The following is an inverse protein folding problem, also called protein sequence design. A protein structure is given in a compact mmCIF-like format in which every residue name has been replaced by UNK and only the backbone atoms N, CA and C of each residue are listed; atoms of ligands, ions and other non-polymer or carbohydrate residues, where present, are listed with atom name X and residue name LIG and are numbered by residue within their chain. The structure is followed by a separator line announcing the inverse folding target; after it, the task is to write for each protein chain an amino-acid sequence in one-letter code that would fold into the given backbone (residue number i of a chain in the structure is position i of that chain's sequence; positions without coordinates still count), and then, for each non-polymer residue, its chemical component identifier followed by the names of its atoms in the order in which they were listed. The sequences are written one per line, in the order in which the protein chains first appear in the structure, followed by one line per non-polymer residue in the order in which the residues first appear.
data_IF_574248498980
#
_entry.id   IF_574248498980
#
_cell.length_a   1.000
_cell.length_b   1.000
_cell.length_c   1.000
_cell.angle_alpha   90.00
_cell.angle_beta   90.00
_cell.angle_gamma   90.00
#
_symmetry.space_group_name_H-M   'P 1'
#
loop_
_entity.id
_entity.type
_entity.pdbx_description
1 polymer ?
#
# COMPACT_ATOMS: atom_id res chain seq x y z
N UNK A 1 -4.59 14.17 -8.47
CA UNK A 1 -5.03 15.05 -7.33
C UNK A 1 -4.29 15.88 -6.73
N UNK A 2 -4.69 17.35 -6.87
CA UNK A 2 -3.39 18.02 -6.38
C UNK A 2 -3.75 18.00 -5.08
N UNK A 3 -2.21 17.83 -4.53
CA UNK A 3 -2.41 18.02 -2.41
C UNK A 3 -2.06 16.33 -1.81
N UNK A 4 -1.02 15.52 -2.52
CA UNK A 4 -0.78 14.11 -1.67
C UNK A 4 0.31 14.97 -1.35
N UNK A 5 0.79 14.96 0.26
CA UNK A 5 1.55 15.00 0.66
C UNK A 5 2.55 14.42 0.93
N UNK A 6 3.98 14.03 0.82
CA UNK A 6 4.79 12.86 1.02
C UNK A 6 4.92 12.81 2.57
N UNK A 7 4.19 11.69 3.26
CA UNK A 7 4.59 11.28 4.64
C UNK A 7 5.57 10.66 4.52
N UNK A 8 6.60 11.66 5.21
CA UNK A 8 8.00 10.60 5.64
C UNK A 8 7.65 10.20 7.16
N UNK A 9 7.77 8.69 7.22
CA UNK A 9 7.71 8.10 8.58
C UNK A 9 8.80 7.70 9.19
N UNK A 10 9.84 7.96 10.56
CA UNK A 10 10.14 7.13 10.81
C UNK A 10 10.19 5.71 11.26
N UNK A 11 11.52 4.94 10.74
CA UNK A 11 11.33 3.90 10.46
C UNK A 11 11.06 3.17 12.35
N UNK A 12 10.35 2.48 12.72
CA UNK A 12 9.21 2.25 13.74
C UNK A 12 9.65 0.17 14.17
N UNK A 13 10.55 -0.16 14.43
CA UNK A 13 10.47 -2.21 14.72
C UNK A 13 9.53 -2.18 15.39
N UNK A 14 9.25 -1.69 16.49
CA UNK A 14 8.03 -2.09 17.51
C UNK A 14 6.78 -1.97 16.37
N UNK A 15 6.61 -0.34 15.97
CA UNK A 15 4.99 -0.17 15.61
C UNK A 15 4.53 -1.18 14.20
N UNK A 16 5.85 -1.35 13.63
CA UNK A 16 5.70 -2.64 12.32
C UNK A 16 5.42 -3.76 12.90
N UNK A 17 6.13 -4.57 13.87
CA UNK A 17 5.90 -6.26 14.82
C UNK A 17 4.59 -5.84 15.00
N UNK A 18 4.11 -4.85 15.69
CA UNK A 18 2.44 -4.97 16.49
C UNK A 18 1.43 -5.03 14.52
N UNK A 19 1.39 -4.11 13.86
CA UNK A 19 0.82 -3.95 13.05
C UNK A 19 1.04 -5.56 11.84
N UNK A 20 2.10 -6.12 12.14
CA UNK A 20 2.55 -7.58 11.37
C UNK A 20 1.37 -8.59 12.35
N UNK A 21 1.26 -8.57 13.41
CA UNK A 21 0.54 -9.39 14.65
C UNK A 21 -0.64 -9.02 14.41
N UNK A 22 -1.37 -8.11 13.70
CA UNK A 22 -2.67 -8.19 13.62
C UNK A 22 -3.26 -8.65 12.69
N UNK A 23 -2.18 -8.30 11.74
CA UNK A 23 -2.54 -9.04 10.16
C UNK A 23 -2.51 -11.11 10.36
N UNK A 24 -1.54 -11.14 10.80
CA UNK A 24 -1.30 -12.72 11.44
C UNK A 24 -2.53 -13.16 12.15
N UNK A 25 -3.13 -12.31 13.10
CA UNK A 25 -4.73 -12.31 14.07
C UNK A 25 -5.71 -12.35 13.39
N UNK A 26 -5.87 -11.84 12.01
CA UNK A 26 -6.78 -11.50 11.52
C UNK A 26 -8.09 -10.31 12.05
N UNK A 27 -7.27 -10.03 12.66
CA UNK A 27 -7.79 -8.66 13.50
C UNK A 27 -7.68 -7.34 12.69
N UNK A 28 -6.52 -7.41 12.01
CA UNK A 28 -6.53 -6.62 10.37
C UNK A 28 -6.23 -6.94 8.91
N UNK A 29 -7.55 -6.68 8.54
CA UNK A 29 -7.36 -6.81 7.15
C UNK A 29 -6.49 -5.96 6.11
N UNK A 30 -5.31 -6.47 5.38
CA UNK A 30 -4.78 -5.72 4.21
C UNK A 30 -5.56 -5.76 3.36
N UNK A 31 -5.83 -4.46 2.74
CA UNK A 31 -6.86 -4.58 1.15
C UNK A 31 -5.97 -4.56 0.11
N UNK A 32 -5.51 -5.52 -0.74
CA UNK A 32 -5.37 -4.71 -1.83
C UNK A 32 -5.83 -4.61 -3.07
N UNK A 33 -6.07 -2.99 -3.23
CA UNK A 33 -6.58 -2.74 -4.70
C UNK A 33 -6.39 -3.14 -5.74
N UNK A 34 -5.17 -3.65 -6.03
CA UNK A 34 -4.72 -3.38 -7.37
C UNK A 34 -3.20 -4.38 -6.83
N UNK A 35 -3.06 -5.12 -8.30
CA UNK A 35 -1.99 -6.12 -8.61
C UNK A 35 -1.35 -6.16 -9.78
N UNK A 36 0.25 -5.62 -10.09
CA UNK A 36 0.63 -5.16 -11.38
C UNK A 36 1.95 -5.91 -11.04
N UNK A 37 2.34 -6.95 -12.43
CA UNK A 37 3.90 -6.95 -12.38
C UNK A 37 4.42 -6.13 -12.84
N UNK A 38 5.60 -6.35 -12.51
CA UNK A 38 7.01 -5.07 -12.11
C UNK A 38 6.92 -4.26 -14.12
N UNK A 39 7.20 -5.18 -14.95
CA UNK A 39 6.84 -4.20 -16.56
C UNK A 39 5.21 -3.54 -16.40
N UNK A 40 4.45 -3.92 -15.49
CA UNK A 40 3.25 -2.49 -15.68
C UNK A 40 3.70 -1.42 -14.60
N UNK A 41 4.45 -0.95 -14.25
CA UNK A 41 4.56 -0.40 -12.59
C UNK A 41 3.75 1.41 -13.55
N UNK A 42 3.76 1.58 -15.21
CA UNK A 42 3.43 2.84 -15.34
C UNK A 42 1.82 3.01 -14.92
N UNK A 43 1.68 2.08 -15.29
CA UNK A 43 0.11 1.46 -15.39
C UNK A 43 -0.52 1.51 -13.38
N UNK A 44 0.21 0.55 -12.51
CA UNK A 44 0.20 1.21 -11.13
C UNK A 44 0.09 2.44 -10.70
N UNK A 45 1.15 3.36 -11.01
CA UNK A 45 0.96 4.43 -10.75
C UNK A 45 -0.13 5.48 -11.32
N UNK A 46 -0.58 5.49 -12.72
CA UNK A 46 -1.42 5.96 -13.31
C UNK A 46 -3.03 5.60 -12.34
N UNK A 47 -3.14 4.35 -12.13
CA UNK A 47 -4.13 3.83 -11.36
C UNK A 47 -4.34 4.35 -9.91
N UNK A 48 -2.83 4.25 -9.34
CA UNK A 48 -3.01 5.15 -7.95
C UNK A 48 -3.40 6.25 -7.82
N UNK A 49 -2.74 7.30 -9.53
CA UNK A 49 -2.69 8.60 -9.20
C UNK A 49 -4.38 9.60 -9.23
N UNK A 50 -5.06 8.12 -10.47
CA UNK A 50 -6.84 8.55 -10.67
C UNK A 50 -7.34 8.57 -9.78
N UNK A 51 -6.85 8.13 -8.27
CA UNK A 51 -7.77 8.28 -6.85
C UNK A 51 -8.72 7.01 -7.13
N UNK A 52 -9.30 6.67 -6.21
CA UNK A 52 -10.70 5.93 -5.77
C UNK A 52 -10.27 4.65 -5.46
N UNK A 53 -9.22 4.31 -5.47
CA UNK A 53 -8.60 3.02 -5.00
C UNK A 53 -8.65 3.01 -3.62
N UNK A 54 -9.56 2.14 -3.09
CA UNK A 54 -9.60 1.56 -1.19
C UNK A 54 -8.71 0.06 -1.32
N UNK A 55 -7.64 0.49 -1.34
CA UNK A 55 -6.81 -0.21 -0.48
C UNK A 55 -4.93 0.36 -1.01
N UNK A 56 -3.86 -0.97 -1.23
CA UNK A 56 -2.63 -0.66 -1.41
C UNK A 56 -2.69 -1.29 -2.86
N UNK A 57 -1.93 -0.53 -3.54
CA UNK A 57 -1.08 -1.16 -4.83
C UNK A 57 -0.04 -2.10 -4.31
N UNK A 58 0.03 -3.11 -5.02
CA UNK A 58 1.07 -4.36 -4.92
C UNK A 58 1.79 -4.64 -6.53
N UNK A 59 3.24 -4.34 -6.38
CA UNK A 59 3.82 -4.42 -7.08
C UNK A 59 4.70 -6.35 -7.18
N UNK A 60 4.28 -6.97 -8.22
CA UNK A 60 4.97 -8.58 -8.37
C UNK A 60 5.87 -8.44 -9.25
N UNK A 61 7.05 -9.34 -9.04
CA UNK A 61 8.31 -9.56 -10.17
C UNK A 61 8.25 -10.87 -10.49
#
# INVERSE_FOLDING_TARGET
MPGARKSYVQENATDLAHLAKLVDTDELRLRIAGRFPLDDIRTAHESFEAGGLLGKVLITF
#
